data_IF_648137450655
#
_entry.id   IF_648137450655
#
_cell.length_a   1.000
_cell.length_b   1.000
_cell.length_c   1.000
_cell.angle_alpha   90.00
_cell.angle_beta   90.00
_cell.angle_gamma   90.00
#
_symmetry.space_group_name_H-M   'P 1'
#
loop_
_entity.id
_entity.type
_entity.pdbx_description
1 polymer ?
#
# COMPACT_ATOMS: atom_id res chain seq x y z
N UNK A 1 -22.65 32.38 -9.57
CA UNK A 1 -23.98 31.46 -9.21
C UNK A 1 -23.84 30.26 -8.66
N UNK A 2 -23.07 29.47 -9.15
CA UNK A 2 -22.52 28.31 -8.83
C UNK A 2 -22.41 28.61 -7.06
N UNK A 3 -21.81 29.18 -6.72
CA UNK A 3 -21.02 29.34 -4.71
C UNK A 3 -22.20 30.14 -3.74
N UNK A 4 -23.65 31.02 -4.60
CA UNK A 4 -24.42 31.01 -4.49
C UNK A 4 -25.11 30.23 -4.14
N UNK A 5 -25.53 28.75 -4.25
CA UNK A 5 -26.79 27.82 -4.69
C UNK A 5 -25.90 26.83 -3.89
N UNK A 6 -26.75 25.96 -3.63
CA UNK A 6 -26.71 24.96 -2.72
C UNK A 6 -25.73 23.71 -3.06
N UNK A 7 -26.22 23.64 -4.29
CA UNK A 7 -25.42 22.72 -5.73
C UNK A 7 -24.24 22.38 -5.46
N UNK A 8 -23.47 23.73 -4.92
CA UNK A 8 -21.83 23.57 -4.84
C UNK A 8 -21.46 22.92 -3.52
N UNK A 9 -22.41 23.06 -2.98
CA UNK A 9 -22.40 21.87 -1.48
C UNK A 9 -22.54 20.56 -1.39
N UNK A 10 -23.68 19.89 -2.42
CA UNK A 10 -23.66 19.02 -2.30
C UNK A 10 -22.45 18.59 -3.31
N UNK A 11 -22.07 19.17 -4.76
CA UNK A 11 -21.03 18.67 -5.71
C UNK A 11 -19.56 18.54 -4.83
N UNK A 12 -19.65 19.09 -3.97
CA UNK A 12 -18.20 18.95 -2.90
C UNK A 12 -18.71 17.74 -2.41
N UNK A 13 -20.00 17.28 -1.20
CA UNK A 13 -19.81 15.89 -0.59
C UNK A 13 -20.06 14.84 -1.96
N UNK A 14 -21.05 15.31 -3.01
CA UNK A 14 -20.59 13.86 -4.20
C UNK A 14 -19.10 13.34 -4.59
N UNK A 15 -18.01 14.94 -4.59
CA UNK A 15 -16.95 14.26 -5.11
C UNK A 15 -16.03 13.56 -3.50
N UNK A 16 -16.28 14.06 -2.40
CA UNK A 16 -15.59 13.63 -1.30
C UNK A 16 -15.80 12.12 -1.05
N UNK A 17 -17.14 11.60 -1.89
CA UNK A 17 -17.57 10.31 -1.01
C UNK A 17 -17.38 9.26 -2.33
N UNK A 18 -17.84 9.65 -3.53
CA UNK A 18 -17.85 9.00 -5.19
C UNK A 18 -16.71 8.91 -5.69
N UNK A 19 -15.94 10.43 -5.89
CA UNK A 19 -14.89 10.73 -6.60
C UNK A 19 -13.79 10.06 -6.90
N UNK A 20 -12.84 9.32 -7.61
CA UNK A 20 -11.92 8.80 -7.83
C UNK A 20 -10.47 9.70 -8.69
N UNK A 21 -9.64 9.55 -7.48
CA UNK A 21 -8.07 10.18 -7.95
C UNK A 21 -7.74 9.06 -8.93
N UNK A 22 -7.26 9.98 -9.69
CA UNK A 22 -6.20 9.80 -10.88
C UNK A 22 -4.85 10.47 -10.52
N UNK A 23 -3.84 9.68 -10.97
CA UNK A 23 -2.14 9.73 -11.33
C UNK A 23 -2.02 11.24 -12.28
N UNK A 24 -1.41 12.55 -12.35
CA UNK A 24 -1.29 13.55 -13.50
C UNK A 24 -0.08 12.59 -14.20
N UNK A 25 0.76 11.91 -13.87
CA UNK A 25 1.64 11.43 -14.15
C UNK A 25 1.45 10.11 -15.22
N UNK A 26 0.60 8.88 -14.56
CA UNK A 26 0.43 8.01 -15.55
C UNK A 26 -1.04 7.79 -16.45
N UNK A 27 -2.01 8.90 -15.47
CA UNK A 27 -3.18 8.59 -15.54
C UNK A 27 -4.08 7.34 -14.76
N UNK A 28 -3.43 6.67 -14.26
CA UNK A 28 -3.67 5.64 -13.46
C UNK A 28 -4.89 5.69 -12.34
N UNK A 29 -5.90 5.30 -11.63
CA UNK A 29 -6.64 5.58 -10.79
C UNK A 29 -5.25 5.39 -8.89
N UNK A 30 -5.63 6.20 -8.30
CA UNK A 30 -5.05 6.01 -7.11
C UNK A 30 -5.90 5.17 -6.23
N UNK A 31 -5.34 4.37 -5.74
CA UNK A 31 -6.22 3.45 -4.75
C UNK A 31 -5.84 3.02 -3.43
N UNK A 32 -6.12 3.50 -2.66
CA UNK A 32 -5.93 2.86 -1.16
C UNK A 32 -6.52 1.61 -0.71
N UNK A 33 -5.74 0.59 -0.41
CA UNK A 33 -6.94 -0.83 0.15
C UNK A 33 -6.71 -0.57 1.69
N UNK A 34 -7.51 -1.36 2.29
CA UNK A 34 -7.88 -1.47 3.64
C UNK A 34 -7.24 -2.92 3.52
N UNK A 35 -7.39 -3.12 5.29
CA UNK A 35 -7.32 -4.33 5.72
C UNK A 35 -8.54 -5.75 5.24
N UNK A 36 -9.45 -5.12 5.03
CA UNK A 36 -10.91 -5.95 4.82
C UNK A 36 -10.59 -5.90 3.64
N UNK A 37 -10.93 -5.08 2.46
CA UNK A 37 -10.34 -4.76 1.09
C UNK A 37 -9.39 -6.11 0.80
N UNK A 38 -8.12 -6.37 1.49
CA UNK A 38 -7.52 -7.05 0.79
C UNK A 38 -7.85 -8.84 1.45
N UNK A 39 -7.96 -8.55 2.87
CA UNK A 39 -9.17 -9.79 3.44
C UNK A 39 -10.12 -10.70 1.99
N UNK A 40 -10.63 -9.70 2.17
CA UNK A 40 -11.99 -9.60 0.96
C UNK A 40 -11.13 -10.63 -0.56
N UNK A 41 -10.35 -9.98 -0.97
CA UNK A 41 -9.00 -10.83 -2.23
C UNK A 41 -9.28 -12.04 -2.01
N UNK A 42 -8.36 -11.99 -1.03
CA UNK A 42 -7.50 -13.29 -0.35
C UNK A 42 -8.96 -14.50 -0.23
N UNK A 43 -10.09 -14.07 0.38
CA UNK A 43 -11.21 -15.53 0.88
C UNK A 43 -11.64 -15.61 -1.30
N UNK A 44 -11.43 -14.44 -2.13
CA UNK A 44 -12.25 -14.78 -3.46
C UNK A 44 -11.11 -15.66 -3.72
N UNK A 45 -10.10 -16.13 -3.76
CA UNK A 45 -9.13 -17.00 -4.43
C UNK A 45 -9.81 -18.70 -4.36
N UNK A 46 -10.80 -18.32 -3.54
CA UNK A 46 -11.67 -19.98 -3.27
C UNK A 46 -10.94 -20.62 -1.84
N UNK A 47 -12.03 -21.55 -1.69
CA UNK A 47 -11.54 -22.33 -0.59
C UNK A 47 -10.56 -23.64 -0.95
N UNK A 48 -9.64 -23.62 -0.29
CA UNK A 48 -8.58 -24.70 -0.46
C UNK A 48 -7.12 -23.95 -1.60
N UNK A 49 -7.63 -22.73 -1.95
CA UNK A 49 -6.84 -22.20 -2.81
C UNK A 49 -5.26 -22.07 -1.49
N UNK A 50 -4.00 -21.91 -1.86
CA UNK A 50 -2.52 -21.45 -0.93
C UNK A 50 -2.68 -19.89 -1.18
N UNK A 51 -2.77 -19.28 0.26
CA UNK A 51 -1.97 -18.12 -0.29
C UNK A 51 -0.87 -17.76 0.84
N UNK A 52 0.35 -16.64 0.09
CA UNK A 52 1.16 -16.35 0.83
C UNK A 52 0.74 -14.49 0.68
N UNK A 53 0.87 -14.41 2.37
CA UNK A 53 1.00 -12.92 2.87
C UNK A 53 2.15 -12.63 2.76
N UNK A 54 3.02 -11.56 1.88
CA UNK A 54 3.86 -11.13 2.19
C UNK A 54 4.33 -9.61 2.22
N UNK A 55 5.11 -9.19 2.35
CA UNK A 55 5.43 -7.50 2.47
C UNK A 55 7.39 -7.42 1.51
N UNK A 56 7.02 -6.56 0.97
CA UNK A 56 8.66 -6.00 0.82
C UNK A 56 9.32 -5.81 1.61
N UNK A 57 10.37 -5.81 1.23
CA UNK A 57 11.61 -5.41 2.15
C UNK A 57 12.14 -4.10 2.44
N UNK A 58 11.59 -3.56 3.38
CA UNK A 58 12.13 -2.20 3.75
C UNK A 58 13.28 -1.74 4.61
N UNK A 59 14.09 -1.15 3.87
CA UNK A 59 15.19 -0.92 4.50
C UNK A 59 15.06 0.62 5.18
N UNK A 60 15.70 0.84 6.37
CA UNK A 60 15.52 2.22 6.99
C UNK A 60 16.99 2.47 6.20
N UNK A 61 17.18 4.19 6.11
CA UNK A 61 18.47 4.89 5.73
C UNK A 61 19.86 4.11 6.44
N UNK A 62 20.72 3.64 5.72
CA UNK A 62 21.90 3.37 5.93
C UNK A 62 21.78 1.97 6.25
N UNK A 63 20.44 1.52 6.76
CA UNK A 63 20.78 -0.53 6.93
C UNK A 63 21.10 -1.54 5.80
N UNK A 64 21.92 -2.44 5.92
CA UNK A 64 22.07 -3.49 5.47
C UNK A 64 20.83 -4.55 5.40
N UNK A 65 20.99 -5.45 4.02
CA UNK A 65 19.92 -6.18 3.75
C UNK A 65 19.80 -7.57 5.15
N UNK A 66 21.69 -7.99 5.28
CA UNK A 66 21.74 -8.86 5.95
C UNK A 66 21.07 -8.50 7.66
N UNK A 67 21.36 -7.50 8.18
CA UNK A 67 20.96 -6.54 9.46
C UNK A 67 19.72 -6.66 9.45
N UNK A 68 18.72 -6.20 8.33
CA UNK A 68 17.66 -6.45 8.20
C UNK A 68 16.66 -7.62 8.79
N UNK A 69 17.35 -8.38 7.62
CA UNK A 69 16.81 -10.24 8.02
C UNK A 69 17.58 -10.83 9.12
N UNK A 70 18.15 -10.49 9.63
CA UNK A 70 18.53 -10.99 10.92
C UNK A 70 17.62 -10.40 11.87
N UNK A 71 17.24 -9.03 11.92
CA UNK A 71 16.51 -8.87 12.99
C UNK A 71 15.15 -9.39 12.65
N UNK A 72 14.55 -9.37 11.76
CA UNK A 72 13.10 -10.06 11.25
C UNK A 72 13.14 -11.20 11.69
N UNK A 73 14.38 -12.61 11.70
CA UNK A 73 14.44 -13.47 12.69
C UNK A 73 13.79 -13.70 13.72
N UNK A 74 14.52 -12.90 14.55
CA UNK A 74 14.63 -12.17 15.76
C UNK A 74 13.04 -12.07 16.36
N UNK A 75 12.21 -11.21 15.29
CA UNK A 75 10.93 -11.24 15.79
C UNK A 75 10.11 -12.51 15.03
N UNK A 76 10.91 -13.77 14.44
CA UNK A 76 10.12 -14.62 14.32
C UNK A 76 9.47 -14.89 12.76
N UNK A 77 10.30 -14.20 11.96
CA UNK A 77 9.86 -14.23 10.69
C UNK A 77 10.86 -14.81 10.09
N UNK A 78 10.58 -16.37 9.89
CA UNK A 78 11.54 -17.31 9.59
C UNK A 78 11.80 -17.63 7.93
N UNK A 79 11.15 -16.53 6.68
CA UNK A 79 10.75 -17.02 5.08
C UNK A 79 10.99 -15.97 4.62
N UNK A 80 11.41 -15.68 3.06
CA UNK A 80 11.08 -14.86 2.42
C UNK A 80 10.86 -15.67 1.12
N UNK A 81 10.15 -14.71 0.14
CA UNK A 81 9.88 -15.16 -0.94
C UNK A 81 10.56 -14.24 -2.28
N UNK A 82 11.63 -14.95 -2.93
CA UNK A 82 12.56 -14.58 -3.97
C UNK A 82 12.21 -15.53 -4.90
N UNK A 83 12.78 -14.77 -6.33
CA UNK A 83 13.16 -15.92 -7.05
C UNK A 83 12.28 -17.05 -7.83
N UNK A 84 10.77 -16.50 -7.64
CA UNK A 84 9.54 -17.23 -7.68
C UNK A 84 9.51 -18.14 -6.33
N UNK A 85 9.77 -18.19 -5.56
CA UNK A 85 10.16 -19.17 -4.58
C UNK A 85 10.12 -19.02 -3.03
N UNK A 86 9.62 -20.13 -1.70
CA UNK A 86 9.82 -19.51 -0.54
C UNK A 86 10.89 -20.08 0.06
N UNK A 87 12.03 -19.42 0.13
CA UNK A 87 12.98 -19.87 0.99
C UNK A 87 13.03 -19.35 2.43
N UNK A 88 14.12 -20.02 3.17
CA UNK A 88 14.44 -19.72 4.68
C UNK A 88 15.41 -18.60 4.78
N UNK A 89 15.07 -17.63 5.74
CA UNK A 89 16.15 -16.64 5.92
C UNK A 89 17.15 -17.22 5.85
N UNK A 90 18.05 -18.19 6.64
CA UNK A 90 19.05 -18.50 7.18
C UNK A 90 19.65 -19.53 5.94
N UNK A 91 18.63 -19.67 4.59
CA UNK A 91 19.46 -20.68 3.94
C UNK A 91 20.00 -19.07 2.60
N UNK A 92 19.48 -17.79 2.97
CA UNK A 92 19.75 -17.42 2.07
C UNK A 92 20.96 -16.17 2.46
N UNK A 93 20.86 -15.60 3.62
CA UNK A 93 21.79 -14.88 4.30
C UNK A 93 23.34 -15.08 3.47
N UNK A 94 23.89 -16.49 3.39
CA UNK A 94 25.29 -16.83 3.00
C UNK A 94 25.47 -16.08 1.49
N UNK A 95 24.36 -16.14 0.59
CA UNK A 95 23.97 -15.89 -0.39
C UNK A 95 23.66 -14.43 -1.21
N UNK A 96 23.43 -13.57 0.06
CA UNK A 96 23.40 -12.17 -0.15
C UNK A 96 24.47 -11.77 -0.51
N UNK A 97 24.72 -11.02 -1.13
CA UNK A 97 25.56 -9.62 -1.67
C UNK A 97 25.31 -8.33 -1.68
N UNK A 98 26.33 -7.58 -1.98
CA UNK A 98 26.05 -5.64 -1.96
C UNK A 98 25.24 -5.24 -3.35
N UNK A 99 25.30 -6.68 -4.26
CA UNK A 99 24.61 -6.46 -5.31
C UNK A 99 22.74 -6.98 -5.39
N UNK A 100 22.74 -7.81 -4.12
CA UNK A 100 21.35 -8.38 -3.79
C UNK A 100 20.63 -6.97 -4.18
N UNK A 101 19.43 -6.95 -4.74
CA UNK A 101 18.58 -6.09 -4.42
C UNK A 101 17.31 -6.03 -3.16
N UNK A 102 17.29 -5.26 -2.26
CA UNK A 102 16.12 -5.56 -1.37
C UNK A 102 14.57 -5.61 -1.89
N UNK A 103 14.76 -4.84 -3.15
CA UNK A 103 13.14 -4.88 -4.05
C UNK A 103 12.65 -6.34 -4.40
N UNK A 104 14.18 -7.91 -4.24
CA UNK A 104 13.81 -8.34 -4.71
C UNK A 104 13.20 -9.82 -3.86
N UNK A 105 13.46 -9.02 -2.71
CA UNK A 105 12.72 -10.16 -1.69
C UNK A 105 11.59 -9.44 -1.14
N UNK A 106 10.88 -10.43 -0.85
CA UNK A 106 9.51 -10.48 -0.11
C UNK A 106 9.23 -11.45 1.08
N UNK A 107 9.20 -10.51 2.75
CA UNK A 107 9.35 -10.87 4.36
C UNK A 107 7.83 -11.66 4.24
N UNK A 108 7.98 -13.08 3.72
CA UNK A 108 6.43 -13.90 4.00
C UNK A 108 5.95 -13.95 5.86
N UNK A 109 5.20 -13.07 5.94
CA UNK A 109 4.05 -12.78 6.89
C UNK A 109 3.38 -14.21 7.48
N UNK A 110 2.77 -14.71 6.51
CA UNK A 110 1.98 -16.34 6.90
C UNK A 110 1.72 -16.85 5.21
N UNK A 111 1.65 -18.04 5.75
CA UNK A 111 1.35 -19.45 4.88
C UNK A 111 0.10 -19.83 5.21
N UNK A 112 -0.71 -19.83 4.33
CA UNK A 112 -2.36 -20.30 4.55
C UNK A 112 -2.69 -20.92 3.64
N UNK A 113 -4.00 -21.92 3.59
CA UNK A 113 -4.69 -22.61 3.27
C UNK A 113 -5.90 -21.77 3.23
N UNK A 114 -6.60 -21.16 2.38
CA UNK A 114 -8.15 -20.66 2.54
C UNK A 114 -9.57 -21.60 3.21
N UNK A 115 -9.85 -21.10 3.87
CA UNK A 115 -10.81 -22.13 4.52
C UNK A 115 -11.87 -20.99 5.09
N UNK A 116 -13.55 -21.28 4.65
CA UNK A 116 -14.45 -20.38 4.93
C UNK A 116 -15.24 -20.18 6.20
N UNK A 117 -13.86 -20.67 7.38
CA UNK A 117 -13.91 -19.97 8.75
C UNK A 117 -13.84 -18.67 9.41
N UNK A 118 -14.26 -18.64 10.22
CA UNK A 118 -14.14 -17.15 11.00
C UNK A 118 -12.43 -17.55 11.57
N UNK A 119 -11.42 -18.46 12.68
CA UNK A 119 -10.67 -18.43 12.66
C UNK A 119 -9.82 -18.08 11.37
N UNK A 120 -9.92 -18.51 10.18
CA UNK A 120 -9.20 -18.38 9.00
C UNK A 120 -9.22 -16.77 8.60
N UNK A 121 -10.48 -16.55 8.79
CA UNK A 121 -10.60 -14.94 8.45
C UNK A 121 -10.27 -14.02 9.40
N UNK A 122 -10.52 -13.86 10.41
CA UNK A 122 -9.49 -13.50 11.74
C UNK A 122 -7.82 -13.65 10.99
N UNK A 123 -7.14 -14.85 10.77
CA UNK A 123 -6.18 -14.92 10.44
C UNK A 123 -5.45 -14.03 9.19
N UNK A 124 -6.29 -14.17 8.43
CA UNK A 124 -6.21 -13.32 7.06
C UNK A 124 -6.28 -12.00 7.64
N UNK A 125 -6.76 -11.30 8.40
CA UNK A 125 -7.02 -9.88 8.41
C UNK A 125 -5.51 -9.52 9.44
N UNK A 126 -5.66 -10.43 10.71
CA UNK A 126 -3.44 -10.36 11.24
C UNK A 126 -2.63 -9.88 10.29
N UNK A 127 -3.02 -11.08 9.46
CA UNK A 127 -1.33 -11.25 8.48
C UNK A 127 -1.66 -9.86 7.31
N UNK A 128 -2.52 -10.05 7.01
CA UNK A 128 -2.32 -8.41 6.21
C UNK A 128 -2.44 -7.38 6.59
N UNK A 129 -2.86 -6.92 7.90
CA UNK A 129 -2.31 -5.69 9.13
C UNK A 129 -0.91 -5.66 9.55
N UNK A 130 -0.26 -6.94 9.59
CA UNK A 130 1.28 -7.00 9.74
C UNK A 130 1.99 -6.78 8.27
N UNK A 131 1.45 -7.35 7.32
CA UNK A 131 1.94 -7.50 6.23
C UNK A 131 2.30 -5.50 5.64
N UNK A 132 1.19 -5.18 5.87
CA UNK A 132 1.20 -3.57 5.79
C UNK A 132 2.31 -2.54 6.73
N UNK A 133 2.29 -3.47 7.86
CA UNK A 133 2.98 -2.56 9.11
C UNK A 133 4.67 -2.92 8.37
N UNK A 134 5.06 -3.97 8.36
CA UNK A 134 6.39 -4.69 7.81
C UNK A 134 6.83 -3.74 6.53
N UNK A 135 5.76 -3.87 5.48
CA UNK A 135 6.00 -4.01 3.56
C UNK A 135 6.04 -1.83 4.24
N UNK A 136 5.61 -1.33 5.03
CA UNK A 136 5.74 0.45 4.82
C UNK A 136 4.09 0.74 3.91
N UNK A 137 3.15 0.09 4.36
CA UNK A 137 1.60 -0.11 3.48
C UNK A 137 1.85 -0.44 2.28
N UNK A 138 2.75 -1.61 2.07
CA UNK A 138 2.55 -2.57 1.22
C UNK A 138 2.28 -3.97 1.59
N UNK A 139 1.37 -4.54 0.92
CA UNK A 139 0.99 -6.00 0.99
C UNK A 139 1.00 -6.66 -0.31
N UNK A 140 1.74 -7.79 -0.36
CA UNK A 140 1.92 -8.99 -1.41
C UNK A 140 1.13 -10.24 -0.94
N UNK A 141 -0.05 -10.31 -1.79
CA UNK A 141 -0.17 -11.58 -1.88
C UNK A 141 -0.16 -12.72 -2.83
N UNK A 142 0.44 -13.60 -2.84
CA UNK A 142 0.90 -14.74 -3.76
C UNK A 142 0.46 -15.82 -3.84
N UNK A 143 -0.53 -16.09 -5.02
CA UNK A 143 -1.17 -17.71 -5.05
C UNK A 143 -0.97 -18.19 -6.36
N UNK A 144 -1.65 -19.56 -6.34
CA UNK A 144 -1.41 -19.97 -7.99
C UNK A 144 -2.18 -19.14 -8.88
N UNK A 145 -2.45 -18.19 -9.25
CA UNK A 145 -3.20 -17.11 -10.14
C UNK A 145 -1.86 -15.96 -10.09
N UNK A 146 -0.84 -16.00 -9.39
CA UNK A 146 0.19 -15.12 -9.14
C UNK A 146 0.22 -13.90 -8.07
N UNK A 147 1.28 -13.06 -7.70
CA UNK A 147 1.60 -12.48 -7.34
C UNK A 147 -0.08 -10.96 -7.23
N UNK A 148 0.09 -10.59 -6.30
CA UNK A 148 -1.36 -9.32 -6.22
C UNK A 148 -0.92 -8.10 -5.17
N UNK A 149 -0.30 -6.43 -5.77
CA UNK A 149 0.61 -5.60 -4.50
C UNK A 149 -0.84 -4.81 -3.94
N UNK A 150 -1.02 -4.50 -2.99
CA UNK A 150 -1.82 -3.96 -2.87
C UNK A 150 -0.97 -2.57 -1.57
N UNK A 151 -1.43 -1.55 -2.02
CA UNK A 151 -1.18 -0.50 -0.73
C UNK A 151 -2.16 0.55 -0.31
N UNK A 152 -2.15 0.33 1.30
CA UNK A 152 -2.74 1.60 2.00
C UNK A 152 -2.62 2.91 2.05
N UNK A 153 -1.43 3.30 0.89
CA UNK A 153 -1.23 4.25 0.84
C UNK A 153 -1.71 5.00 -0.25
N UNK A 154 -2.43 6.35 0.07
CA UNK A 154 -3.01 7.00 -1.22
C UNK A 154 -2.06 7.70 -1.86
N UNK A 155 -1.22 6.84 -2.84
CA UNK A 155 0.24 7.07 -3.38
C UNK A 155 0.01 6.48 -4.64
N UNK A 156 0.50 7.34 -5.75
CA UNK A 156 0.65 6.84 -7.28
C UNK A 156 1.82 7.68 -7.98
N UNK A 157 3.04 6.57 -8.43
CA UNK A 157 3.66 7.35 -9.35
C UNK A 157 4.79 8.30 -8.44
N UNK A 158 5.32 7.57 -7.16
CA UNK A 158 5.79 8.61 -6.22
C UNK A 158 5.20 9.93 -5.77
N UNK A 159 4.13 10.02 -5.95
CA UNK A 159 3.11 11.30 -5.58
C UNK A 159 2.21 11.04 -4.15
N UNK A 160 2.19 11.28 -3.40
CA UNK A 160 0.79 11.01 -2.21
C UNK A 160 0.20 12.03 -2.59
N UNK A 161 -1.16 11.31 -2.27
CA UNK A 161 -2.23 12.27 -2.79
C UNK A 161 -2.60 11.98 -1.32
N UNK A 162 -3.98 13.48 -1.16
CA UNK A 162 -5.38 13.53 -0.04
C UNK A 162 -6.14 12.91 -0.21
N UNK A 163 -6.62 12.69 0.64
CA UNK A 163 -7.59 11.98 0.62
C UNK A 163 -9.08 12.40 0.30
N UNK A 164 -9.98 11.92 -0.71
CA UNK A 164 -10.67 13.08 -1.00
C UNK A 164 -11.95 13.55 -0.14
N UNK A 165 -11.98 14.64 0.65
CA UNK A 165 -12.97 15.12 1.10
C UNK A 165 -13.51 16.65 0.80
N UNK A 166 -14.31 17.02 1.79
CA UNK A 166 -14.58 18.21 1.59
C UNK A 166 -14.47 19.34 1.34
N UNK A 167 -13.34 19.20 2.23
CA UNK A 167 -12.45 20.46 2.28
C UNK A 167 -11.25 20.32 1.15
N UNK A 168 -10.70 19.29 0.47
CA UNK A 168 -10.16 19.70 -0.50
C UNK A 168 -10.71 20.31 -2.04
N UNK A 169 -12.06 20.14 -2.11
CA UNK A 169 -12.98 20.56 -2.67
C UNK A 169 -13.75 21.94 -2.31
N UNK A 170 -13.18 22.22 -1.63
CA UNK A 170 -13.41 23.87 -1.39
C UNK A 170 -12.48 25.10 -1.38
N UNK A 171 -12.93 26.18 -2.34
CA UNK A 171 -12.33 27.06 -2.63
C UNK A 171 -11.83 28.04 -1.55
N UNK A 172 -12.31 27.91 -0.77
CA UNK A 172 -11.33 28.89 0.75
C UNK A 172 -10.75 27.93 1.27
N UNK A 173 -10.77 27.05 1.47
CA UNK A 173 -9.29 26.21 1.87
C UNK A 173 -7.90 25.74 1.52
N UNK A 174 -7.24 25.70 1.95
CA UNK A 174 -5.37 26.07 0.68
C UNK A 174 -5.41 24.43 0.40
N UNK A 175 -5.96 23.22 1.13
CA UNK A 175 -6.00 22.03 0.40
C UNK A 175 -6.58 21.89 -1.01
N UNK A 176 -5.46 21.32 -2.06
CA UNK A 176 -5.59 21.63 -3.54
C UNK A 176 -5.27 22.97 -3.94
N UNK A 177 -4.28 24.04 -3.29
CA UNK A 177 -4.13 24.94 -3.52
C UNK A 177 -2.88 24.69 -4.74
N UNK A 178 -2.32 25.21 -5.87
CA UNK A 178 -1.20 25.61 -6.36
C UNK A 178 -0.08 25.79 -5.13
N UNK A 179 0.81 24.84 -5.07
CA UNK A 179 1.94 25.44 -4.10
C UNK A 179 2.85 26.50 -4.88
N UNK A 180 2.88 26.86 -5.71
CA UNK A 180 3.63 27.91 -6.63
C UNK A 180 2.88 29.00 -6.31
N UNK A 181 1.51 29.66 -6.70
CA UNK A 181 0.45 30.75 -6.42
C UNK A 181 -0.60 31.05 -5.01
N UNK A 182 -0.67 30.07 -4.75
CA UNK A 182 -1.26 29.37 -3.07
C UNK A 182 -2.94 29.62 -3.68
N UNK A 183 -3.20 29.20 -4.59
CA UNK A 183 -4.82 29.98 -4.94
C UNK A 183 -4.98 30.97 -5.80
N UNK A 184 -4.03 31.88 -5.52
CA UNK A 184 -4.10 33.30 -5.92
C UNK A 184 -4.03 33.61 -7.60
N UNK A 185 -3.30 32.55 -8.45
CA UNK A 185 -3.49 32.40 -9.60
C UNK A 185 -2.03 33.59 -10.35
N UNK A 186 -1.53 34.19 -9.40
CA UNK A 186 -0.32 35.23 -9.89
C UNK A 186 0.65 34.50 -8.47
N UNK A 187 1.69 34.96 -8.87
CA UNK A 187 3.06 34.98 -7.90
C UNK A 187 3.30 36.27 -7.99
N UNK A 188 3.21 36.80 -6.56
CA UNK A 188 3.33 38.02 -5.81
C UNK A 188 5.02 37.95 -5.96
N UNK A 189 5.89 38.34 -6.66
CA UNK A 189 7.39 38.66 -6.58
C UNK A 189 8.10 39.59 -6.62
N UNK A 190 8.86 39.91 -5.63
CA UNK A 190 10.00 41.44 -5.49
C UNK A 190 10.61 41.43 -6.87
N UNK A 191 10.61 42.16 -8.18
CA UNK A 191 11.16 41.67 -9.22
C UNK A 191 13.12 42.29 -9.06
#
# INVERSE_FOLDING_TARGET
VGTTTEIYDYLKLLFARIGHTFSPVSGQEVRCYSVDDVATYVQELGEGSRAVIAAPLVLAEGQGIIEKLTLLLSDGLTRVYTDGQTRLIEEILPSIDETTGAADIQVVIDRMRIAPDDDTQTRIRDSVARAFSYGDGICTVISDKGAAEFSSRFEADGIEFEHPSEHLFSFNNPLGACPRCEGYGKVIGIA
#
